data_IF_393959440987
#
_entry.id   IF_393959440987
#
_cell.length_a   1.000
_cell.length_b   1.000
_cell.length_c   1.000
_cell.angle_alpha   90.00
_cell.angle_beta   90.00
_cell.angle_gamma   90.00
#
_symmetry.space_group_name_H-M   'P 1'
#
loop_
_entity.id
_entity.type
_entity.pdbx_description
1 polymer ?
#
# COMPACT_ATOMS: atom_id res chain seq x y z
N UNK A 1 17.35 14.91 11.57
CA UNK A 1 15.84 16.18 11.32
C UNK A 1 15.05 14.95 9.86
N UNK A 2 13.87 15.06 9.98
CA UNK A 2 12.85 13.87 9.30
C UNK A 2 12.43 14.41 7.96
N UNK A 3 12.00 13.69 7.00
CA UNK A 3 11.41 14.20 5.91
C UNK A 3 10.86 13.29 5.40
N UNK A 4 9.44 14.17 5.59
CA UNK A 4 7.62 12.88 5.25
C UNK A 4 7.48 13.14 3.86
N UNK A 5 6.92 11.76 3.18
CA UNK A 5 6.87 11.99 1.70
C UNK A 5 5.25 10.75 1.75
N UNK A 6 4.20 11.37 1.74
CA UNK A 6 3.05 11.03 1.32
C UNK A 6 2.80 9.96 0.04
N UNK A 7 2.88 8.91 -0.36
CA UNK A 7 2.58 8.10 -1.36
C UNK A 7 1.46 7.96 -2.04
N UNK A 8 0.64 7.56 -2.67
CA UNK A 8 -0.57 8.08 -3.33
C UNK A 8 -1.77 7.05 -2.33
N UNK A 9 -2.71 8.02 -1.95
CA UNK A 9 -3.97 7.57 -1.30
C UNK A 9 -4.37 6.19 -1.54
N UNK A 10 -5.35 5.42 -0.90
CA UNK A 10 -6.20 4.72 -1.34
C UNK A 10 -7.22 4.88 -0.45
N UNK A 11 -8.48 3.67 -1.03
CA UNK A 11 -9.91 4.11 0.19
C UNK A 11 -10.30 2.68 0.49
N UNK A 12 -10.45 2.36 1.48
CA UNK A 12 -11.32 1.16 2.16
C UNK A 12 -12.39 1.56 3.04
N UNK A 13 -13.33 0.69 3.00
CA UNK A 13 -14.31 1.32 3.09
C UNK A 13 -14.77 2.88 3.29
N UNK A 14 -14.11 3.41 2.36
CA UNK A 14 -15.20 5.30 2.60
C UNK A 14 -14.15 5.38 3.77
N UNK A 15 -12.97 5.00 4.11
CA UNK A 15 -11.92 5.28 5.05
C UNK A 15 -10.50 5.58 4.20
N UNK A 16 -10.24 7.15 3.70
CA UNK A 16 -8.92 7.18 3.07
C UNK A 16 -7.69 7.16 3.86
N UNK A 17 -6.84 6.03 3.68
CA UNK A 17 -5.25 5.64 4.19
C UNK A 17 -3.77 6.06 3.01
N UNK A 18 -2.92 6.06 3.93
CA UNK A 18 -1.94 6.66 3.14
C UNK A 18 -0.39 5.75 3.41
N UNK A 19 0.23 5.12 2.76
CA UNK A 19 1.63 4.87 2.83
C UNK A 19 2.47 5.86 3.01
N UNK A 20 3.47 6.49 4.42
CA UNK A 20 4.24 8.03 4.88
C UNK A 20 5.24 7.39 4.43
N UNK A 21 6.28 7.72 3.68
CA UNK A 21 7.49 7.82 3.90
C UNK A 21 8.76 8.42 4.73
N UNK A 22 8.70 7.87 5.65
CA UNK A 22 9.77 9.02 6.06
C UNK A 22 11.56 8.89 6.12
N UNK A 23 12.00 9.65 6.10
CA UNK A 23 13.65 10.47 5.63
C UNK A 23 14.41 10.54 6.32
N UNK A 24 15.31 9.83 6.92
CA UNK A 24 15.74 10.23 8.16
C UNK A 24 17.32 10.56 7.59
N UNK A 25 17.28 12.21 7.74
CA UNK A 25 18.78 13.07 7.10
C UNK A 25 19.64 12.64 7.95
N UNK A 26 20.45 12.40 7.76
CA UNK A 26 21.92 12.10 8.70
C UNK A 26 22.38 10.59 8.66
N UNK A 27 21.46 9.39 8.45
CA UNK A 27 21.90 7.72 8.03
C UNK A 27 21.30 7.27 6.67
N UNK A 28 20.74 8.00 6.03
CA UNK A 28 20.31 7.20 4.71
C UNK A 28 19.11 6.38 4.63
N UNK A 29 18.50 6.12 5.66
CA UNK A 29 17.68 4.95 5.98
C UNK A 29 16.07 5.75 5.84
N UNK A 30 15.46 5.04 5.17
CA UNK A 30 14.14 5.35 5.79
C UNK A 30 12.95 4.03 6.10
N UNK A 31 11.68 4.21 6.58
CA UNK A 31 10.94 4.00 7.02
C UNK A 31 9.67 4.20 6.47
N UNK A 32 8.22 3.36 6.89
CA UNK A 32 7.40 3.77 6.26
C UNK A 32 6.17 3.10 6.86
N UNK A 33 5.27 4.18 7.50
CA UNK A 33 4.00 4.05 7.97
C UNK A 33 2.73 3.93 7.43
N UNK A 34 1.50 3.14 7.86
CA UNK A 34 0.24 3.65 7.55
C UNK A 34 -0.27 4.25 8.12
N UNK A 35 -0.97 5.32 7.38
CA UNK A 35 -1.81 6.36 8.08
C UNK A 35 -3.35 7.01 7.63
N UNK A 36 -4.19 6.70 8.74
CA UNK A 36 -5.58 7.02 8.19
C UNK A 36 -5.16 8.44 8.16
N UNK A 37 -5.91 9.15 7.00
CA UNK A 37 -6.30 10.38 6.60
C UNK A 37 -7.41 11.22 7.36
N UNK A 38 -7.78 10.38 7.93
CA UNK A 38 -9.45 11.12 8.40
C UNK A 38 -9.39 11.83 9.59
N UNK A 39 -8.03 11.27 10.49
CA UNK A 39 -7.91 11.86 11.58
C UNK A 39 -5.96 11.81 11.58
N UNK A 40 -5.47 11.22 10.65
CA UNK A 40 -3.82 11.64 10.72
C UNK A 40 -3.25 10.51 11.58
N UNK A 41 -4.16 9.42 12.25
CA UNK A 41 -3.40 8.22 12.68
C UNK A 41 -2.91 7.84 12.44
N UNK A 42 -1.68 7.12 12.64
CA UNK A 42 -0.14 6.18 12.58
C UNK A 42 -0.93 5.29 13.15
N UNK A 43 -0.97 4.10 11.90
CA UNK A 43 -1.59 2.70 11.89
C UNK A 43 -0.42 1.62 12.67
N UNK A 44 0.42 1.72 12.39
CA UNK A 44 1.96 0.87 12.65
C UNK A 44 2.37 1.01 13.68
N UNK A 45 2.21 0.48 14.53
CA UNK A 45 2.62 0.33 15.95
C UNK A 45 4.46 -0.01 15.44
N UNK A 46 4.87 -0.63 14.62
CA UNK A 46 6.39 -0.32 14.52
C UNK A 46 6.37 -0.22 12.54
N UNK A 47 7.66 0.65 12.00
CA UNK A 47 7.49 1.51 10.92
C UNK A 47 7.78 0.43 10.06
N UNK A 48 7.72 0.33 9.02
CA UNK A 48 8.09 -0.65 8.11
C UNK A 48 9.75 -0.40 7.26
N UNK A 49 10.75 -1.25 7.25
CA UNK A 49 11.68 -0.82 6.87
C UNK A 49 12.14 -0.68 5.21
N UNK A 50 10.67 -1.14 4.64
CA UNK A 50 10.96 -0.89 3.34
C UNK A 50 9.44 -0.77 2.72
N UNK A 51 8.88 -0.58 1.80
CA UNK A 51 7.57 0.09 1.16
C UNK A 51 6.61 -1.21 1.45
N UNK A 52 5.54 -0.78 2.05
CA UNK A 52 4.81 -2.52 2.63
C UNK A 52 4.18 -3.08 1.83
N UNK A 53 3.95 -4.32 1.48
CA UNK A 53 3.17 -4.99 0.43
C UNK A 53 1.99 -5.25 0.96
N UNK A 54 1.18 -5.50 -0.02
CA UNK A 54 -0.76 -5.32 0.23
C UNK A 54 -0.81 -6.31 0.78
N UNK A 55 -0.48 -7.21 1.75
CA UNK A 55 -0.52 -8.22 2.31
C UNK A 55 -0.33 -7.99 3.67
N UNK A 56 0.96 -6.65 3.89
CA UNK A 56 1.33 -6.28 4.96
C UNK A 56 0.31 -4.89 5.73
N UNK A 57 -0.13 -3.89 4.48
CA UNK A 57 -0.94 -3.26 4.30
C UNK A 57 -2.38 -3.62 5.22
N UNK A 58 -3.01 -5.04 4.54
CA UNK A 58 -3.94 -5.27 5.28
C UNK A 58 -4.01 -5.87 6.89
N UNK A 59 -3.15 -6.72 6.75
CA UNK A 59 -2.80 -7.12 8.25
C UNK A 59 -2.79 -6.09 8.77
N UNK A 60 -2.28 -4.65 9.20
CA UNK A 60 -2.10 -3.62 9.87
C UNK A 60 -3.26 -3.15 10.12
N UNK A 61 -3.88 -3.33 9.11
CA UNK A 61 -5.44 -2.32 8.68
C UNK A 61 -6.32 -3.80 9.49
N UNK A 62 -6.63 -5.23 9.24
CA UNK A 62 -7.50 -5.60 10.13
C UNK A 62 -6.81 -5.60 12.00
N UNK A 63 -5.69 -5.63 12.24
CA UNK A 63 -5.02 -4.98 13.18
C UNK A 63 -5.76 -4.16 14.22
N UNK A 64 -6.08 -3.03 13.49
CA UNK A 64 -7.33 -1.57 13.44
C UNK A 64 -8.35 -1.99 13.48
N UNK A 65 -9.26 -3.05 13.21
CA UNK A 65 -10.62 -3.79 13.36
C UNK A 65 -11.12 -3.12 11.65
N UNK A 66 -10.55 -3.49 10.69
CA UNK A 66 -10.76 -2.93 9.33
C UNK A 66 -10.31 -4.21 8.79
N UNK A 67 -12.01 -4.68 8.36
CA UNK A 67 -11.94 -6.01 7.48
C UNK A 67 -12.02 -6.33 6.12
N UNK A 68 -10.20 -6.43 5.52
CA UNK A 68 -10.15 -6.01 4.43
C UNK A 68 -9.94 -7.87 3.82
N UNK A 69 -10.43 -7.75 2.38
CA UNK A 69 -10.31 -9.24 1.60
C UNK A 69 -9.02 -8.88 1.00
N UNK A 70 -8.47 -9.74 0.94
CA UNK A 70 -7.30 -9.78 0.01
C UNK A 70 -7.58 -10.59 -1.84
N UNK A 71 -6.79 -10.29 -2.89
CA UNK A 71 -7.33 -10.48 -4.03
C UNK A 71 -5.80 -11.26 -4.20
N UNK A 72 -5.49 -11.72 -5.55
CA UNK A 72 -4.38 -12.20 -5.70
C UNK A 72 -4.44 -11.77 -7.41
N UNK A 73 -3.16 -11.26 -7.38
CA UNK A 73 -2.69 -10.97 -8.75
C UNK A 73 -2.53 -11.29 -9.79
N UNK A 74 -3.08 -11.82 -10.89
CA UNK A 74 -3.56 -12.34 -12.03
C UNK A 74 -2.30 -13.21 -12.62
N UNK A 75 -1.35 -12.21 -12.85
CA UNK A 75 0.24 -12.21 -12.88
C UNK A 75 1.25 -13.02 -12.57
N UNK A 76 1.64 -12.37 -11.14
CA UNK A 76 2.81 -12.98 -10.10
C UNK A 76 2.27 -13.83 -9.27
N UNK A 77 0.96 -13.61 -9.13
CA UNK A 77 0.07 -15.07 -8.01
C UNK A 77 0.32 -14.31 -6.95
N UNK A 78 0.98 -13.41 -5.85
CA UNK A 78 1.07 -12.71 -4.92
C UNK A 78 -0.45 -11.62 -3.97
N UNK A 79 -0.72 -11.39 -3.12
CA UNK A 79 -1.87 -11.26 -3.16
C UNK A 79 -1.52 -9.53 -2.91
N UNK A 80 -3.06 -9.08 -3.08
CA UNK A 80 -2.60 -7.62 -3.93
C UNK A 80 -4.38 -7.37 -2.99
N UNK A 81 -4.21 -5.72 -2.52
CA UNK A 81 -5.39 -5.42 -2.03
C UNK A 81 -6.54 -4.34 -3.23
N UNK A 82 -7.74 -4.65 -3.15
CA UNK A 82 -8.37 -4.10 -4.35
C UNK A 82 -8.56 -3.31 -4.36
N UNK A 83 -8.33 -2.05 -3.35
CA UNK A 83 -7.84 -0.93 -2.92
C UNK A 83 -6.98 -0.19 -3.94
N UNK A 84 -5.75 -1.16 -3.49
CA UNK A 84 -4.37 -0.21 -4.48
C UNK A 84 -4.17 -1.18 -5.93
N UNK A 85 -4.92 -1.98 -6.05
CA UNK A 85 -4.45 -2.70 -7.36
C UNK A 85 -5.49 -2.34 -8.63
N UNK A 86 -5.22 -2.78 -9.53
CA UNK A 86 -6.08 -2.28 -10.93
C UNK A 86 -7.11 -3.61 -11.28
N UNK A 87 -8.12 -3.37 -11.77
CA UNK A 87 -9.08 -4.27 -11.88
C UNK A 87 -9.37 -4.28 -13.25
N UNK A 88 -8.28 -5.68 -13.92
CA UNK A 88 -9.17 -6.10 -15.51
C UNK A 88 -10.17 -6.77 -15.44
N UNK A 89 -10.58 -7.13 -16.74
CA UNK A 89 -11.65 -7.94 -16.91
C UNK A 89 -11.60 -9.08 -16.65
N UNK A 90 -10.10 -10.04 -16.22
CA UNK A 90 -10.13 -11.25 -15.64
C UNK A 90 -9.87 -11.49 -14.35
N UNK A 91 -9.70 -10.06 -14.08
CA UNK A 91 -8.68 -10.34 -12.06
C UNK A 91 -8.31 -9.08 -11.72
N UNK A 92 -7.49 -9.17 -10.93
CA UNK A 92 -7.09 -7.98 -10.24
C UNK A 92 -5.18 -7.55 -10.55
N UNK A 93 -4.66 -6.59 -11.15
CA UNK A 93 -3.30 -6.43 -11.30
C UNK A 93 -2.68 -6.01 -10.33
N UNK A 94 -1.55 -5.89 -9.54
CA UNK A 94 -1.08 -5.44 -8.51
C UNK A 94 0.00 -3.84 -8.59
N UNK A 95 -0.16 -3.29 -8.23
CA UNK A 95 0.62 -2.10 -8.40
C UNK A 95 2.18 -2.88 -9.23
N UNK A 96 2.83 -3.47 -8.41
CA UNK A 96 4.11 -3.83 -8.90
C UNK A 96 4.08 -4.70 -10.19
N UNK A 97 3.01 -5.05 -10.32
CA UNK A 97 3.03 -5.55 -12.04
C UNK A 97 2.41 -4.92 -13.07
N UNK A 98 1.71 -3.86 -12.90
CA UNK A 98 1.05 -3.02 -13.41
C UNK A 98 2.07 -2.01 -13.95
N UNK A 99 3.39 -1.85 -13.51
CA UNK A 99 4.63 -1.16 -14.20
C UNK A 99 4.81 -1.93 -15.05
N UNK A 100 4.97 -2.87 -15.54
CA UNK A 100 6.00 -3.85 -16.30
C UNK A 100 4.45 -3.58 -18.06
N UNK A 101 5.75 -2.70 -18.24
CA UNK A 101 5.50 -1.90 -19.83
C UNK A 101 4.78 -2.91 -21.06
N UNK A 102 4.79 -4.45 -20.37
CA UNK A 102 4.08 -5.40 -21.29
C UNK A 102 2.88 -5.19 -21.49
N UNK A 103 1.97 -4.25 -19.96
CA UNK A 103 0.75 -4.46 -20.31
C UNK A 103 -0.20 -3.29 -20.56
N UNK A 104 0.90 -2.32 -20.44
CA UNK A 104 0.83 -1.23 -21.23
C UNK A 104 0.12 -1.34 -22.76
N UNK A 105 0.98 -2.71 -23.66
CA UNK A 105 0.65 -2.68 -24.83
C UNK A 105 -0.82 -3.61 -24.89
N UNK A 106 -1.98 -3.89 -24.12
CA UNK A 106 -2.78 -4.41 -24.35
C UNK A 106 -3.92 -3.62 -24.14
N UNK A 107 -3.95 -1.97 -24.26
CA UNK A 107 -4.63 -1.18 -23.74
C UNK A 107 -5.49 -0.60 -25.06
#
# INVERSE_FOLDING_TARGET
>A
MIREIDHTPFEVFGEQHVVRELIWNGIAARSFDLVRLTDGAVLTDESFGEYPTDAQIAETLRDHGVDVELSVCMFCGEEVLPATAHRRRNGWVGNSCCRDDRLRATE
#
